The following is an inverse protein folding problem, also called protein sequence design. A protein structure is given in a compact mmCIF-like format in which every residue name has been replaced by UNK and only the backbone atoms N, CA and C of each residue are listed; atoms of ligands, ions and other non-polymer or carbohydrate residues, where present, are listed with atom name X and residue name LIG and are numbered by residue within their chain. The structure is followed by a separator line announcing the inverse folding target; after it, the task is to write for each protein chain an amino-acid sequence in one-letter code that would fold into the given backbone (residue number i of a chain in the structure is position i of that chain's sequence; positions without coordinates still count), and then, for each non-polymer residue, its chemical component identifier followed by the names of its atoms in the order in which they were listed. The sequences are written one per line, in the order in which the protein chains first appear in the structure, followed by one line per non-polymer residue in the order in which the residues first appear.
data_IF_356718721959
#
_entry.id   IF_356718721959
#
_cell.length_a   1.000
_cell.length_b   1.000
_cell.length_c   1.000
_cell.angle_alpha   90.00
_cell.angle_beta   90.00
_cell.angle_gamma   90.00
#
_symmetry.space_group_name_H-M   'P 1'
#
loop_
_entity.id
_entity.type
_entity.pdbx_description
1 polymer ?
#
# COMPACT_ATOMS: atom_id res chain seq x y z
N UNK A 1 29.37 -40.98 -21.96
CA UNK A 1 28.55 -40.83 -23.20
C UNK A 1 28.40 -39.63 -23.43
N UNK A 2 28.47 -39.78 -25.36
CA UNK A 2 28.75 -38.16 -25.45
C UNK A 2 27.11 -38.07 -26.61
N UNK A 3 26.53 -37.19 -26.71
CA UNK A 3 25.08 -37.12 -27.95
C UNK A 3 25.53 -35.88 -28.65
N UNK A 4 25.65 -36.23 -30.33
CA UNK A 4 26.01 -35.64 -31.11
C UNK A 4 24.13 -34.83 -31.73
N UNK A 5 23.97 -34.01 -31.10
CA UNK A 5 22.29 -33.17 -32.05
C UNK A 5 22.75 -32.79 -33.12
N UNK A 6 22.70 -33.03 -34.05
CA UNK A 6 22.26 -32.37 -35.42
C UNK A 6 21.71 -30.98 -35.25
N UNK A 7 21.67 -29.61 -35.26
CA UNK A 7 21.38 -28.53 -35.97
C UNK A 7 20.28 -28.93 -36.47
N UNK A 8 19.25 -29.36 -36.79
CA UNK A 8 17.61 -28.71 -38.00
C UNK A 8 18.05 -27.09 -37.52
N UNK A 9 18.59 -25.97 -38.26
CA UNK A 9 17.89 -24.83 -38.50
C UNK A 9 16.43 -24.50 -38.60
N UNK A 10 15.87 -24.99 -38.03
CA UNK A 10 14.54 -24.32 -37.95
C UNK A 10 14.53 -22.72 -38.13
N UNK A 11 13.84 -21.89 -39.10
CA UNK A 11 13.70 -20.48 -39.22
C UNK A 11 13.39 -20.04 -37.91
N UNK A 12 14.17 -19.58 -36.85
CA UNK A 12 13.75 -18.76 -35.82
C UNK A 12 12.19 -17.68 -36.19
N UNK A 13 11.19 -18.57 -36.14
CA UNK A 13 10.21 -17.61 -35.91
C UNK A 13 10.24 -16.84 -34.27
N UNK A 14 10.46 -16.08 -34.53
CA UNK A 14 11.06 -15.24 -33.12
C UNK A 14 9.06 -14.96 -33.21
N UNK A 15 8.53 -15.64 -31.75
CA UNK A 15 7.83 -15.37 -31.20
C UNK A 15 8.01 -14.47 -30.30
N UNK A 16 8.08 -13.19 -30.23
CA UNK A 16 8.24 -12.40 -29.51
C UNK A 16 6.91 -12.86 -28.46
N UNK A 17 7.83 -13.25 -27.86
CA UNK A 17 6.46 -13.18 -26.24
C UNK A 17 5.65 -12.55 -26.06
N UNK A 18 4.51 -12.02 -26.88
CA UNK A 18 3.48 -11.26 -26.36
C UNK A 18 3.65 -11.04 -24.67
N UNK A 19 4.33 -9.87 -24.05
CA UNK A 19 4.51 -10.02 -23.08
C UNK A 19 2.58 -9.31 -22.83
N UNK A 20 2.30 -10.08 -22.67
CA UNK A 20 0.65 -10.09 -22.64
C UNK A 20 0.25 -9.36 -21.35
N UNK A 21 -0.12 -7.96 -21.18
CA UNK A 21 -0.48 -7.38 -20.20
C UNK A 21 -1.54 -7.63 -19.57
N UNK A 22 -1.67 -8.83 -18.93
CA UNK A 22 -2.44 -9.29 -18.37
C UNK A 22 -2.70 -8.61 -17.00
N UNK A 23 -3.66 -7.58 -17.30
CA UNK A 23 -3.98 -7.15 -15.99
C UNK A 23 -4.69 -7.70 -14.90
N UNK A 24 -4.18 -8.43 -14.37
CA UNK A 24 -4.17 -9.08 -12.88
C UNK A 24 -4.68 -8.00 -12.02
N UNK A 25 -5.81 -7.81 -11.36
CA UNK A 25 -6.54 -7.37 -10.64
C UNK A 25 -6.35 -8.30 -9.01
N UNK A 26 -5.88 -7.75 -8.20
CA UNK A 26 -5.51 -8.29 -7.02
C UNK A 26 -5.23 -7.03 -5.78
N UNK A 27 -4.89 -7.82 -4.70
CA UNK A 27 -5.02 -7.59 -3.30
C UNK A 27 -3.20 -7.08 -3.04
N UNK A 28 -2.82 -6.28 -1.84
CA UNK A 28 -1.27 -6.30 -1.53
C UNK A 28 -1.42 -6.02 0.04
N UNK A 29 -0.43 -7.09 0.61
CA UNK A 29 0.23 -6.48 1.85
C UNK A 29 1.66 -5.88 1.54
N UNK A 30 2.07 -6.18 2.93
CA UNK A 30 3.60 -5.54 2.93
C UNK A 30 4.16 -5.97 4.09
N UNK A 31 5.92 -6.54 3.68
CA UNK A 31 6.50 -7.17 4.83
C UNK A 31 7.67 -6.57 4.56
N UNK A 32 8.79 -6.45 5.91
CA UNK A 32 9.96 -5.58 5.93
C UNK A 32 10.86 -6.20 4.52
N UNK A 33 10.93 -6.79 3.77
CA UNK A 33 11.23 -7.07 2.44
C UNK A 33 12.90 -6.54 2.87
N UNK A 34 13.66 -7.56 2.03
CA UNK A 34 15.28 -7.70 1.94
C UNK A 34 16.01 -8.43 0.53
N UNK A 35 17.08 -8.80 0.44
CA UNK A 35 17.50 -9.98 -0.60
C UNK A 35 18.55 -10.21 -0.19
N UNK A 36 18.69 -10.46 1.17
CA UNK A 36 19.60 -11.07 2.40
C UNK A 36 18.89 -12.46 2.45
N UNK A 37 18.39 -13.40 1.50
CA UNK A 37 17.21 -14.08 1.60
C UNK A 37 16.42 -14.44 0.62
N UNK A 38 15.25 -14.70 0.56
CA UNK A 38 14.15 -15.16 0.03
C UNK A 38 14.28 -16.42 -0.73
N UNK A 39 12.91 -16.52 -1.39
CA UNK A 39 13.04 -18.04 -2.55
C UNK A 39 13.52 -17.40 -3.71
N UNK A 40 14.07 -16.55 -4.45
CA UNK A 40 14.54 -16.31 -5.54
C UNK A 40 16.09 -16.43 -5.26
N UNK A 41 16.69 -16.17 -4.04
CA UNK A 41 18.00 -16.58 -3.63
C UNK A 41 18.76 -15.77 -4.39
N UNK A 42 18.49 -14.60 -4.57
CA UNK A 42 19.51 -13.04 -5.29
C UNK A 42 19.78 -12.52 -3.55
N UNK A 43 20.58 -13.13 -3.07
CA UNK A 43 21.99 -13.15 -1.85
C UNK A 43 23.26 -12.46 -2.77
N UNK A 44 23.26 -10.77 -2.55
CA UNK A 44 24.43 -10.26 -2.92
C UNK A 44 24.07 -9.29 -4.28
N UNK A 45 22.69 -9.44 -4.84
CA UNK A 45 22.06 -8.55 -5.99
C UNK A 45 21.76 -7.38 -4.85
N UNK A 46 22.06 -6.22 -6.38
CA UNK A 46 21.42 -4.48 -5.72
C UNK A 46 20.07 -4.93 -6.95
N UNK A 47 19.23 -4.40 -6.61
CA UNK A 47 18.30 -3.69 -7.36
C UNK A 47 18.57 -2.66 -8.13
N UNK A 48 18.55 -2.31 -9.30
CA UNK A 48 18.43 -1.05 -9.99
C UNK A 48 17.82 -0.29 -9.55
N UNK A 49 18.20 1.44 -9.72
CA UNK A 49 17.44 2.13 -9.04
C UNK A 49 15.83 2.47 -9.86
N UNK A 50 15.05 2.90 -9.07
CA UNK A 50 13.72 2.76 -9.77
C UNK A 50 13.40 1.56 -10.04
N UNK A 51 13.40 0.23 -9.50
CA UNK A 51 13.06 -1.12 -9.18
C UNK A 51 13.15 -1.40 -7.82
N UNK A 52 11.63 -1.68 -7.49
CA UNK A 52 11.76 -1.98 -6.00
C UNK A 52 11.43 -4.14 -5.69
N UNK A 53 11.45 -4.11 -4.67
CA UNK A 53 11.02 -6.08 -4.67
C UNK A 53 9.57 -5.94 -3.91
N UNK A 54 9.77 -7.23 -4.23
CA UNK A 54 8.13 -7.87 -4.17
C UNK A 54 8.24 -9.48 -3.74
N UNK A 55 7.64 -10.07 -2.69
CA UNK A 55 6.90 -11.47 -3.03
C UNK A 55 5.88 -11.60 -3.47
N UNK A 56 5.88 -12.79 -4.04
CA UNK A 56 5.00 -12.97 -5.20
C UNK A 56 3.96 -14.07 -5.13
N UNK A 57 2.75 -14.28 -5.40
CA UNK A 57 1.77 -15.48 -4.89
C UNK A 57 2.26 -16.83 -4.67
N UNK A 58 1.98 -17.53 -3.71
CA UNK A 58 2.73 -18.84 -3.74
C UNK A 58 1.97 -19.80 -4.39
N UNK A 59 0.33 -19.35 -4.69
CA UNK A 59 -0.50 -20.59 -5.64
C UNK A 59 -0.03 -19.79 -7.35
N UNK A 60 0.54 -19.23 -7.52
CA UNK A 60 1.11 -18.33 -8.79
C UNK A 60 2.65 -18.12 -9.22
N UNK A 61 3.52 -19.81 -7.87
CA UNK A 61 4.85 -19.24 -7.85
C UNK A 61 5.88 -20.29 -9.25
N UNK A 62 5.28 -20.74 -9.62
CA UNK A 62 5.47 -21.33 -11.13
C UNK A 62 7.01 -21.86 -10.82
N UNK A 63 7.20 -22.43 -9.76
CA UNK A 63 8.39 -23.66 -9.68
C UNK A 63 9.97 -22.64 -9.27
N UNK A 64 9.75 -21.18 -9.28
CA UNK A 64 10.78 -20.01 -9.61
C UNK A 64 10.75 -19.57 -10.65
N UNK A 65 9.90 -19.95 -11.53
CA UNK A 65 9.78 -19.62 -13.10
C UNK A 65 9.48 -18.05 -13.38
N UNK A 66 9.08 -17.57 -11.97
CA UNK A 66 8.81 -16.16 -12.16
C UNK A 66 10.11 -15.41 -11.81
N UNK A 67 11.08 -15.84 -10.84
CA UNK A 67 12.30 -14.61 -10.32
C UNK A 67 13.10 -14.02 -11.14
N UNK A 68 13.17 -12.61 -10.92
CA UNK A 68 13.50 -11.58 -11.37
C UNK A 68 12.89 -11.07 -12.10
N UNK A 69 11.34 -12.18 -12.57
CA UNK A 69 10.68 -11.23 -13.68
C UNK A 69 10.15 -9.42 -12.94
N UNK A 70 9.86 -8.20 -13.61
CA UNK A 70 9.33 -7.13 -12.99
C UNK A 70 8.07 -7.30 -13.84
N UNK A 71 6.99 -6.54 -13.07
CA UNK A 71 5.97 -6.71 -12.85
C UNK A 71 5.87 -5.11 -12.47
N UNK A 72 4.71 -4.67 -13.53
CA UNK A 72 4.22 -3.07 -13.29
C UNK A 72 2.93 -2.94 -11.96
N UNK A 73 3.22 -2.87 -11.04
CA UNK A 73 2.04 -2.50 -10.10
C UNK A 73 1.13 -1.29 -9.78
N UNK A 74 0.31 -1.36 -9.83
CA UNK A 74 -0.58 0.01 -9.84
C UNK A 74 -1.52 0.28 -8.60
N UNK A 75 -1.22 1.23 -7.60
CA UNK A 75 -1.28 1.30 -6.67
C UNK A 75 -3.29 2.56 -6.45
N UNK A 76 -3.73 2.64 -5.45
CA UNK A 76 -5.14 2.49 -5.07
C UNK A 76 -5.13 4.44 -5.95
N UNK A 77 -3.65 5.09 -5.62
CA UNK A 77 -4.33 6.60 -6.59
C UNK A 77 -3.66 6.27 -8.08
N UNK A 78 -3.60 5.33 -8.64
CA UNK A 78 -3.43 5.13 -10.04
C UNK A 78 -2.02 5.32 -10.30
N UNK A 79 -1.39 5.33 -9.54
CA UNK A 79 0.26 5.39 -9.59
C UNK A 79 0.94 4.10 -9.92
N UNK A 80 1.69 3.63 -10.78
CA UNK A 80 2.88 2.83 -11.31
C UNK A 80 3.82 2.56 -10.91
N UNK A 81 4.50 1.64 -10.19
CA UNK A 81 5.88 1.08 -10.14
C UNK A 81 6.34 0.05 -10.92
N UNK A 82 7.41 -0.44 -10.94
CA UNK A 82 7.89 -1.57 -11.32
C UNK A 82 8.54 -2.08 -10.09
N UNK A 83 8.56 -3.42 -9.48
CA UNK A 83 8.90 -3.78 -8.67
C UNK A 83 9.29 -5.13 -9.37
N UNK A 84 10.28 -6.32 -8.88
CA UNK A 84 10.74 -7.20 -9.29
C UNK A 84 10.38 -8.57 -7.96
N UNK A 85 9.71 -9.69 -9.18
CA UNK A 85 9.92 -10.70 -7.68
C UNK A 85 11.37 -11.56 -7.38
N UNK A 86 11.31 -11.18 -6.09
CA UNK A 86 12.55 -11.73 -5.38
C UNK A 86 12.47 -12.82 -4.11
N UNK A 87 10.91 -13.17 -3.76
CA UNK A 87 10.42 -14.18 -3.35
C UNK A 87 9.24 -14.34 -3.15
N UNK A 88 8.81 -15.55 -2.95
CA UNK A 88 7.64 -16.26 -2.59
C UNK A 88 6.83 -15.69 -1.20
N UNK A 89 5.60 -15.60 -1.45
CA UNK A 89 4.33 -15.31 -0.63
C UNK A 89 3.71 -17.07 -0.42
N UNK A 90 4.31 -17.79 0.72
CA UNK A 90 3.59 -19.29 0.30
C UNK A 90 2.26 -18.91 0.30
N UNK A 91 1.51 -18.36 1.84
CA UNK A 91 0.00 -18.10 2.36
C UNK A 91 -0.79 -17.56 0.88
N UNK A 92 -0.39 -17.04 0.10
CA UNK A 92 -0.89 -15.37 -0.70
C UNK A 92 -1.54 -16.30 -1.87
N UNK A 93 -2.68 -15.88 -1.68
CA UNK A 93 -3.49 -16.20 -2.66
C UNK A 93 -3.36 -16.01 -4.25
N UNK A 94 -3.90 -16.20 -4.97
CA UNK A 94 -3.56 -16.36 -6.92
C UNK A 94 -4.06 -14.04 -6.98
N UNK A 95 -2.86 -13.71 -7.57
CA UNK A 95 -3.29 -12.08 -7.69
C UNK A 95 -2.94 -11.58 -6.23
N UNK A 96 -2.19 -11.83 -5.13
CA UNK A 96 -1.90 -11.20 -4.21
C UNK A 96 -0.29 -10.92 -4.20
N UNK A 97 0.09 -9.63 -3.91
CA UNK A 97 1.36 -9.67 -3.80
C UNK A 97 1.37 -8.53 -2.28
N UNK A 98 2.74 -9.44 -1.84
CA UNK A 98 3.30 -8.77 -0.40
C UNK A 98 4.49 -8.20 -1.13
N UNK A 99 4.29 -6.83 -0.66
CA UNK A 99 5.49 -5.50 -1.61
C UNK A 99 6.27 -5.87 -0.70
N UNK A 100 7.66 -5.33 -0.64
CA UNK A 100 8.74 -4.39 0.50
C UNK A 100 7.74 -3.47 1.21
N UNK A 101 7.81 -2.80 2.22
CA UNK A 101 7.23 -1.82 2.76
C UNK A 101 7.27 -0.38 2.01
N UNK A 102 8.80 -0.33 1.35
CA UNK A 102 9.35 0.90 0.83
C UNK A 102 8.02 0.77 -0.96
N UNK A 103 8.13 -0.39 -1.07
CA UNK A 103 7.33 -0.39 -2.69
C UNK A 103 5.78 -0.19 -2.29
N UNK A 104 5.14 -0.54 -1.04
CA UNK A 104 3.90 -0.46 -0.67
C UNK A 104 3.77 1.00 -0.25
N UNK A 105 4.46 1.52 -0.22
CA UNK A 105 4.19 2.98 0.46
C UNK A 105 4.42 3.73 -0.82
N UNK A 106 5.36 3.49 -1.61
CA UNK A 106 5.34 4.28 -3.23
C UNK A 106 4.18 4.05 -3.63
N UNK A 107 3.49 3.12 -4.06
CA UNK A 107 2.45 2.62 -4.92
C UNK A 107 0.95 2.97 -3.67
N UNK A 108 1.51 3.76 -2.57
CA UNK A 108 0.39 4.34 -2.15
C UNK A 108 -0.62 3.15 -1.57
N UNK A 109 0.26 2.17 -1.02
CA UNK A 109 -0.63 1.05 -0.15
C UNK A 109 -0.70 1.97 1.57
N UNK A 110 -2.18 1.56 1.98
CA UNK A 110 -2.25 1.88 3.45
C UNK A 110 -2.39 1.36 4.29
N UNK A 111 -2.10 1.37 5.24
CA UNK A 111 -2.59 0.55 6.55
C UNK A 111 -4.22 1.64 6.64
N UNK A 112 -5.18 0.96 6.83
CA UNK A 112 -6.37 2.41 7.45
C UNK A 112 -7.00 2.66 6.49
N UNK A 113 -7.33 2.79 4.92
CA UNK A 113 -8.22 3.47 4.36
C UNK A 113 -9.80 2.92 4.82
N UNK A 114 -9.30 2.03 5.06
CA UNK A 114 -11.06 1.03 4.95
C UNK A 114 -11.39 1.65 6.31
N UNK A 115 -10.83 1.70 7.56
CA UNK A 115 -11.36 1.88 8.64
C UNK A 115 -10.55 2.95 9.03
N UNK A 116 -10.94 4.40 9.68
CA UNK A 116 -10.31 5.42 10.13
C UNK A 116 -10.98 5.07 11.64
N UNK A 117 -10.07 5.22 12.54
CA UNK A 117 -10.35 5.66 14.05
C UNK A 117 -8.94 6.51 14.19
N UNK A 118 -9.64 7.30 15.42
CA UNK A 118 -8.62 8.93 15.44
C UNK A 118 -8.79 9.45 16.81
N UNK A 119 -8.20 9.79 17.95
CA UNK A 119 -8.10 10.08 18.88
C UNK A 119 -7.84 12.03 18.78
N UNK A 120 -8.45 12.30 20.04
CA UNK A 120 -8.17 13.87 19.84
C UNK A 120 -7.59 14.22 21.56
N UNK A 121 -6.63 14.36 21.82
CA UNK A 121 -6.05 14.57 23.17
C UNK A 121 -5.27 16.00 23.67
N UNK A 122 -5.42 16.17 24.21
CA UNK A 122 -4.61 17.88 24.97
C UNK A 122 -5.91 19.11 24.45
N UNK A 123 -6.99 18.69 24.35
CA UNK A 123 -7.93 19.54 24.23
C UNK A 123 -8.21 20.41 25.86
N UNK A 124 -8.53 21.89 25.03
CA UNK A 124 -8.46 22.71 26.39
C UNK A 124 -10.10 22.91 27.37
N UNK A 125 -10.93 21.99 26.00
CA UNK A 125 -12.68 22.02 26.40
C UNK A 125 -13.10 20.59 26.23
N UNK A 126 -14.06 20.01 26.76
CA UNK A 126 -14.41 18.91 26.29
C UNK A 126 -14.95 18.85 24.74
N UNK A 127 -14.16 17.62 24.19
CA UNK A 127 -14.67 17.79 23.02
C UNK A 127 -16.10 16.85 22.39
N UNK A 128 -16.42 17.40 21.28
CA UNK A 128 -18.16 16.98 21.27
C UNK A 128 -18.47 16.24 20.22
N UNK A 129 -17.41 16.83 19.01
CA UNK A 129 -17.57 16.31 17.88
C UNK A 129 -15.77 15.94 16.90
N UNK A 130 -16.12 15.01 16.03
CA UNK A 130 -14.86 15.18 14.93
C UNK A 130 -15.42 15.07 13.41
N UNK A 131 -15.18 15.43 12.49
CA UNK A 131 -15.39 15.66 11.12
C UNK A 131 -14.77 15.74 10.45
N UNK A 132 -15.16 14.54 8.92
CA UNK A 132 -13.65 14.85 8.56
C UNK A 132 -13.87 15.45 6.71
N UNK A 133 -13.41 15.87 6.03
CA UNK A 133 -13.32 16.02 4.87
C UNK A 133 -12.04 15.53 4.11
N UNK A 134 -12.22 15.12 3.02
CA UNK A 134 -11.75 14.75 1.96
C UNK A 134 -11.30 15.53 0.65
N UNK A 135 -11.76 16.64 0.69
CA UNK A 135 -12.03 17.42 -0.34
C UNK A 135 -11.53 19.07 -0.24
N UNK A 136 -10.72 19.51 0.99
CA UNK A 136 -10.19 20.87 1.55
C UNK A 136 -11.12 22.04 1.82
N UNK A 137 -12.25 20.87 3.21
CA UNK A 137 -13.10 21.43 3.50
C UNK A 137 -14.44 21.79 3.33
N UNK A 138 -14.66 21.70 1.76
CA UNK A 138 -15.61 21.87 1.47
C UNK A 138 -16.81 21.26 1.52
N UNK A 139 -16.83 19.69 1.94
CA UNK A 139 -18.02 18.91 2.75
C UNK A 139 -17.02 18.14 4.09
N UNK A 140 -17.96 18.27 4.77
CA UNK A 140 -17.69 17.42 6.23
C UNK A 140 -18.24 16.01 6.72
N UNK A 141 -17.89 15.10 7.23
CA UNK A 141 -18.41 13.87 7.20
C UNK A 141 -18.53 13.49 8.75
N UNK A 142 -19.44 13.23 9.49
CA UNK A 142 -19.40 12.91 10.84
C UNK A 142 -18.97 11.87 11.02
N UNK A 143 -18.52 11.62 12.08
CA UNK A 143 -17.55 10.36 12.46
C UNK A 143 -18.43 9.92 14.03
N UNK A 144 -18.43 8.61 14.50
CA UNK A 144 -18.62 8.31 15.74
C UNK A 144 -18.22 7.94 16.83
N UNK A 145 -18.33 8.97 17.59
CA UNK A 145 -17.59 9.06 19.12
C UNK A 145 -17.71 6.88 19.99
N UNK A 146 -16.73 6.70 20.40
CA UNK A 146 -16.25 5.19 21.20
C UNK A 146 -16.56 5.65 22.24
N UNK A 147 -16.65 4.58 23.39
CA UNK A 147 -16.33 4.50 25.07
C UNK A 147 -15.22 4.88 25.17
N UNK A 148 -14.36 4.21 24.44
CA UNK A 148 -12.42 4.60 24.87
C UNK A 148 -11.98 5.76 24.05
N UNK A 149 -12.85 6.69 23.63
CA UNK A 149 -12.31 8.18 23.27
C UNK A 149 -11.95 8.20 22.00
N UNK A 150 -12.31 7.45 20.67
CA UNK A 150 -11.82 7.50 19.58
C UNK A 150 -13.32 7.59 18.73
N UNK A 151 -12.89 8.45 17.51
CA UNK A 151 -13.71 8.88 16.96
C UNK A 151 -13.46 8.40 15.19
N UNK A 152 -14.77 7.30 14.79
CA UNK A 152 -14.54 5.86 14.01
C UNK A 152 -15.35 6.50 12.45
N UNK A 153 -14.96 5.85 11.74
CA UNK A 153 -15.64 6.00 10.76
C UNK A 153 -15.37 4.12 9.85
N UNK A 154 -16.24 3.23 10.01
CA UNK A 154 -15.86 1.89 9.83
C UNK A 154 -15.86 1.66 7.92
N UNK A 155 -16.29 2.67 7.44
CA UNK A 155 -16.09 2.60 6.05
C UNK A 155 -14.72 3.38 5.90
N UNK A 156 -13.99 4.39 6.18
CA UNK A 156 -13.31 4.44 6.44
C UNK A 156 -13.29 5.90 5.47
N UNK A 157 -12.04 6.77 5.20
CA UNK A 157 -12.42 7.78 4.07
C UNK A 157 -12.00 7.75 2.69
N UNK A 158 -10.94 6.49 2.27
CA UNK A 158 -10.70 5.92 1.02
C UNK A 158 -9.60 7.06 0.36
N UNK A 159 -8.94 7.48 1.21
CA UNK A 159 -7.22 8.39 1.05
C UNK A 159 -6.70 8.68 2.52
N UNK A 160 -5.18 8.64 2.48
CA UNK A 160 -4.14 8.56 3.17
C UNK A 160 -3.93 9.83 4.05
N UNK A 161 -4.95 11.30 4.01
CA UNK A 161 -4.69 12.48 4.06
C UNK A 161 -6.09 13.52 3.93
N UNK A 162 -6.80 13.43 5.11
CA UNK A 162 -7.72 14.66 5.62
C UNK A 162 -7.50 15.71 5.88
N UNK A 163 -8.68 16.43 5.80
CA UNK A 163 -8.69 17.55 7.09
C UNK A 163 -10.03 17.06 8.05
N UNK A 164 -9.79 17.71 8.91
CA UNK A 164 -10.20 17.40 10.33
C UNK A 164 -10.62 18.63 11.00
N UNK A 165 -11.93 18.50 11.43
CA UNK A 165 -12.71 19.40 12.35
C UNK A 165 -13.13 19.12 13.86
N UNK A 166 -12.71 19.52 14.61
CA UNK A 166 -12.97 18.67 15.82
C UNK A 166 -13.84 20.13 16.72
N UNK A 167 -15.27 19.81 17.06
CA UNK A 167 -16.11 20.66 17.73
C UNK A 167 -15.87 20.57 18.85
N UNK A 168 -15.73 21.52 19.86
CA UNK A 168 -15.74 21.59 21.08
C UNK A 168 -16.95 21.56 22.13
N UNK A 169 -17.07 21.14 23.20
CA UNK A 169 -18.31 21.24 23.73
C UNK A 169 -18.72 23.07 23.62
N UNK A 170 -18.37 23.73 23.76
CA UNK A 170 -18.99 25.63 23.64
C UNK A 170 -19.25 25.37 22.10
N UNK A 171 -19.26 24.76 21.41
CA UNK A 171 -19.24 24.49 19.70
C UNK A 171 -18.61 25.59 18.86
N UNK A 172 -17.38 25.73 20.00
CA UNK A 172 -16.20 26.73 18.72
C UNK A 172 -15.55 25.41 18.07
N UNK A 173 -14.92 25.98 16.65
CA UNK A 173 -14.25 24.66 15.71
C UNK A 173 -12.79 24.74 15.77
N UNK A 174 -12.17 23.76 15.25
CA UNK A 174 -10.45 23.62 15.13
C UNK A 174 -10.26 22.79 14.07
N UNK A 175 -9.58 23.35 12.73
CA UNK A 175 -9.97 22.89 11.71
C UNK A 175 -8.03 22.45 11.61
N UNK A 176 -7.57 20.98 11.32
CA UNK A 176 -6.33 20.82 11.12
C UNK A 176 -6.33 20.05 9.79
N UNK A 177 -5.55 21.10 9.31
CA UNK A 177 -5.32 20.00 7.57
C UNK A 177 -4.02 19.19 7.39
N UNK A 178 -4.49 18.23 6.01
CA UNK A 178 -3.63 17.51 5.91
C UNK A 178 -2.64 16.63 7.03
N UNK A 179 -4.25 15.98 7.70
CA UNK A 179 -3.51 15.02 8.82
C UNK A 179 -3.65 13.48 8.13
N UNK A 180 -2.69 12.88 8.51
CA UNK A 180 -2.54 11.60 7.83
C UNK A 180 -3.12 10.78 8.67
N UNK A 181 -3.98 9.20 8.08
CA UNK A 181 -4.87 8.78 8.57
C UNK A 181 -4.28 7.42 9.01
N UNK A 182 -2.79 7.43 8.35
CA UNK A 182 -1.78 6.04 9.17
C UNK A 182 -2.06 5.69 10.65
N UNK A 183 -2.00 4.14 11.36
CA UNK A 183 -1.92 3.86 12.07
C UNK A 183 -0.86 4.37 13.16
N UNK A 184 -0.70 4.92 14.69
CA UNK A 184 -0.13 5.14 15.33
C UNK A 184 0.97 6.80 14.71
N UNK A 185 0.17 7.91 13.30
CA UNK A 185 0.77 9.06 13.50
C UNK A 185 0.30 9.49 14.43
N UNK A 186 1.18 11.12 14.95
CA UNK A 186 0.50 12.10 15.04
C UNK A 186 0.73 13.21 14.59
N UNK A 187 -0.62 14.39 14.54
CA UNK A 187 -0.66 15.12 13.53
C UNK A 187 -0.76 16.57 15.16
N UNK A 188 -0.08 17.65 15.28
CA UNK A 188 -0.22 18.71 15.98
C UNK A 188 -1.32 19.78 15.15
N UNK A 189 -2.02 20.11 16.07
CA UNK A 189 -3.36 21.40 15.89
C UNK A 189 -1.95 22.70 15.91
N UNK A 190 -2.62 23.90 15.36
CA UNK A 190 -2.24 24.90 15.45
C UNK A 190 -2.02 25.77 16.83
N UNK A 191 -3.08 25.40 17.10
CA UNK A 191 -3.87 26.07 18.85
C UNK A 191 -4.74 25.12 19.67
N UNK A 192 -5.26 25.66 20.45
CA UNK A 192 -6.75 25.29 21.57
C UNK A 192 -7.56 25.85 21.15
N UNK A 193 -8.61 25.61 21.71
CA UNK A 193 -9.98 26.20 21.65
C UNK A 193 -9.82 27.28 22.21
N UNK A 194 -10.45 28.53 21.61
CA UNK A 194 -10.56 29.95 22.50
C UNK A 194 -11.33 29.90 23.56
#
# INVERSE_FOLDING_TARGET
MKFLSLLLAAPALVFARDLSSEVVKGTSTHYGGNLNGGTCSFVSYSLPAGIYGTAFSGSNWNLAGNCGACIEVTGPNGKKIKTMIVDKCPECDKGHLDLFQNTFDAVGGSNGLWWFSMQVRNSNVPVKSLEVSTDGGKSWKGTTRRDYNFFENPSGFGTQTVDVRVTGSTGATIIVKNVSVEPMKETKAGSNFP
#
